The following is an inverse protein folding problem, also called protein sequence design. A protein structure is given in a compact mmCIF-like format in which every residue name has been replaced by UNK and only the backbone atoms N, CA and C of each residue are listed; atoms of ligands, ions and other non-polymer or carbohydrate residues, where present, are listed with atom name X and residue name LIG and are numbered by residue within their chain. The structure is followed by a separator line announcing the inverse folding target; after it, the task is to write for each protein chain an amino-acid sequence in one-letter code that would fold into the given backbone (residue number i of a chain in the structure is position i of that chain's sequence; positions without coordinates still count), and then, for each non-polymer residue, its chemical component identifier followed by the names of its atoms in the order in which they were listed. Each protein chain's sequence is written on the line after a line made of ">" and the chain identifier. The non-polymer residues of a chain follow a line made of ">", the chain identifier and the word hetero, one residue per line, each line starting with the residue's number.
data_IF_804114804321
#
_entry.id   IF_804114804321
#
_cell.length_a   1.000
_cell.length_b   1.000
_cell.length_c   1.000
_cell.angle_alpha   90.00
_cell.angle_beta   90.00
_cell.angle_gamma   90.00
#
_symmetry.space_group_name_H-M   'P 1'
#
loop_
_entity.id
_entity.type
_entity.pdbx_description
1 polymer ?
#
# COMPACT_ATOMS: atom_id res chain seq x y z
N UNK A 1 12.43 -23.61 2.08
CA UNK A 1 12.97 -22.30 2.32
C UNK A 1 12.93 -22.23 4.05
N UNK A 2 14.10 -22.18 4.23
CA UNK A 2 14.27 -21.92 6.00
C UNK A 2 13.72 -20.49 6.55
N UNK A 3 12.56 -20.28 8.09
CA UNK A 3 12.21 -19.71 8.21
C UNK A 3 12.59 -18.31 8.95
N UNK A 4 14.04 -18.50 8.72
CA UNK A 4 15.54 -17.40 8.34
C UNK A 4 15.37 -16.48 7.41
N UNK A 5 15.32 -17.37 6.40
CA UNK A 5 15.63 -16.49 5.08
C UNK A 5 14.27 -16.09 4.80
N UNK A 6 12.95 -16.93 5.04
CA UNK A 6 11.64 -15.75 4.86
C UNK A 6 11.62 -14.35 5.16
N UNK A 7 11.61 -14.31 6.58
CA UNK A 7 11.91 -13.05 7.24
C UNK A 7 13.02 -12.13 6.63
N UNK A 8 13.93 -12.60 5.91
CA UNK A 8 15.26 -11.89 5.66
C UNK A 8 14.37 -11.15 4.20
N UNK A 9 14.07 -11.80 3.90
CA UNK A 9 13.19 -11.49 2.06
C UNK A 9 12.17 -10.46 2.70
N UNK A 10 11.51 -11.03 3.61
CA UNK A 10 10.16 -10.31 4.02
C UNK A 10 10.33 -8.84 4.13
N UNK A 11 11.71 -8.99 5.24
CA UNK A 11 12.40 -7.57 5.85
C UNK A 11 12.78 -6.64 4.87
N UNK A 12 13.71 -7.31 3.85
CA UNK A 12 14.37 -6.41 2.45
C UNK A 12 13.29 -6.29 1.37
N UNK A 13 11.77 -6.76 1.71
CA UNK A 13 10.93 -6.53 0.83
C UNK A 13 10.29 -5.32 1.33
N UNK A 14 10.02 -5.24 2.81
CA UNK A 14 9.44 -3.85 3.52
C UNK A 14 10.52 -2.86 3.43
N UNK A 15 11.55 -2.77 3.18
CA UNK A 15 12.76 -1.54 3.29
C UNK A 15 12.56 -1.49 1.57
N UNK A 16 12.80 -2.10 0.83
CA UNK A 16 12.44 -1.61 -0.78
C UNK A 16 10.86 -0.97 -0.51
N UNK A 17 10.03 -1.65 -0.46
CA UNK A 17 8.84 -0.34 -0.43
C UNK A 17 8.76 0.70 0.46
N UNK A 18 9.16 0.79 1.59
CA UNK A 18 9.63 2.26 2.31
C UNK A 18 10.58 2.96 2.15
N UNK A 19 11.90 2.71 1.30
CA UNK A 19 13.28 3.14 1.21
C UNK A 19 13.44 3.27 2.87
N UNK A 20 13.44 2.66 3.43
CA UNK A 20 13.81 2.80 4.96
C UNK A 20 13.70 1.58 5.54
N UNK A 21 14.62 1.44 6.92
CA UNK A 21 14.49 0.67 7.45
C UNK A 21 13.23 0.41 8.50
N UNK A 22 12.68 1.11 8.77
CA UNK A 22 11.51 1.34 9.52
C UNK A 22 10.30 2.20 8.69
N UNK A 23 8.97 1.32 8.53
CA UNK A 23 8.08 2.11 8.12
C UNK A 23 7.39 3.77 9.41
N UNK A 24 7.22 4.72 8.11
CA UNK A 24 6.60 5.46 9.10
C UNK A 24 5.85 5.91 8.44
N UNK A 25 4.45 5.34 8.74
CA UNK A 25 2.92 5.60 8.53
C UNK A 25 2.25 7.07 7.96
N UNK A 26 2.94 7.74 8.54
CA UNK A 26 2.56 9.81 8.29
C UNK A 26 3.53 9.97 7.37
N UNK A 27 4.61 9.69 6.74
CA UNK A 27 4.73 9.87 5.50
C UNK A 27 4.23 9.15 4.27
N UNK A 28 3.65 10.43 3.57
CA UNK A 28 3.19 10.33 2.10
C UNK A 28 3.59 9.44 1.46
N UNK A 29 4.95 9.08 0.77
CA UNK A 29 5.40 7.90 -0.01
C UNK A 29 5.32 6.95 0.27
N UNK A 30 5.46 7.02 1.89
CA UNK A 30 5.68 5.13 2.35
C UNK A 30 3.86 5.11 2.67
N UNK A 31 3.26 5.60 3.28
CA UNK A 31 1.64 5.27 3.53
C UNK A 31 0.95 4.68 2.22
N UNK A 32 1.42 6.00 1.17
CA UNK A 32 0.68 5.40 0.28
C UNK A 32 1.16 4.17 -1.01
N UNK A 33 1.88 4.00 -0.56
CA UNK A 33 2.82 2.79 -1.59
C UNK A 33 2.34 1.61 -0.53
N UNK A 34 2.64 1.93 1.08
CA UNK A 34 1.90 0.63 1.16
C UNK A 34 0.44 0.19 1.45
N UNK A 35 -0.71 1.24 1.22
CA UNK A 35 -2.01 1.42 0.93
C UNK A 35 -2.31 1.01 -0.50
N UNK A 36 -1.08 1.10 -1.66
CA UNK A 36 -1.89 0.73 -2.40
C UNK A 36 -1.50 -0.21 -3.22
N UNK A 37 -0.15 -1.24 -2.04
CA UNK A 37 0.07 -2.75 -2.38
C UNK A 37 -1.42 -3.14 -1.93
N UNK A 38 -2.21 -2.69 -1.04
CA UNK A 38 -3.48 -3.44 -0.39
C UNK A 38 -4.87 -3.55 -1.71
N UNK A 39 -5.21 -2.28 -1.90
CA UNK A 39 -6.41 -2.07 -2.92
C UNK A 39 -6.13 -1.01 -3.45
N UNK A 40 -4.92 -0.63 -4.10
CA UNK A 40 -4.82 0.33 -4.96
C UNK A 40 -5.41 1.59 -5.64
N UNK A 41 -5.41 2.22 -4.82
CA UNK A 41 -6.56 3.56 -4.75
C UNK A 41 -5.57 4.51 -6.03
N UNK A 42 -6.37 5.42 -7.10
CA UNK A 42 -5.96 5.44 -8.00
C UNK A 42 -6.16 6.91 -7.97
N UNK A 43 -4.33 7.71 -8.62
CA UNK A 43 -4.25 8.75 -8.22
C UNK A 43 -4.79 9.66 -9.62
N UNK A 44 -4.59 10.51 -9.05
CA UNK A 44 -5.54 12.07 -9.94
C UNK A 44 -4.44 12.64 -10.69
N UNK A 45 -4.91 12.35 -12.32
CA UNK A 45 -4.01 12.88 -13.14
C UNK A 45 -4.11 14.62 -13.52
N UNK A 46 -2.93 14.93 -12.75
CA UNK A 46 -3.46 16.64 -13.38
C UNK A 46 -3.46 17.66 -11.63
N UNK A 47 -3.08 16.93 -10.88
CA UNK A 47 -2.82 17.64 -9.41
C UNK A 47 -1.37 17.93 -9.04
N UNK A 48 -0.89 19.49 -8.93
CA UNK A 48 0.22 19.56 -8.84
C UNK A 48 1.46 18.68 -8.22
N UNK A 49 0.89 18.18 -7.54
CA UNK A 49 2.12 17.08 -6.66
C UNK A 49 2.23 15.60 -7.62
N UNK A 50 1.48 15.63 -8.15
CA UNK A 50 1.27 14.23 -8.82
C UNK A 50 2.78 13.36 -9.63
N UNK A 51 3.26 14.31 -10.36
CA UNK A 51 4.60 13.89 -11.21
C UNK A 51 5.56 13.92 -10.02
N UNK A 52 5.98 14.52 -9.71
CA UNK A 52 7.05 14.25 -8.47
C UNK A 52 6.54 13.21 -7.37
N UNK A 53 5.62 12.92 -6.61
CA UNK A 53 5.09 11.65 -6.57
C UNK A 53 5.53 10.13 -7.27
N UNK A 54 4.63 10.43 -8.05
CA UNK A 54 4.96 9.06 -9.00
C UNK A 54 6.66 8.96 -9.50
N UNK A 55 7.38 9.77 -9.46
CA UNK A 55 8.58 9.71 -10.08
C UNK A 55 9.41 9.05 -8.68
N UNK A 56 8.78 9.74 -7.47
CA UNK A 56 9.66 9.04 -6.30
C UNK A 56 8.94 8.01 -6.01
N UNK A 57 8.10 7.58 -6.04
CA UNK A 57 7.45 5.93 -6.15
C UNK A 57 7.47 5.34 -6.87
N UNK A 58 8.25 5.29 -8.52
CA UNK A 58 8.69 4.74 -9.25
C UNK A 58 10.44 4.34 -8.67
N UNK A 59 11.06 5.06 -8.67
CA UNK A 59 12.52 5.49 -8.20
C UNK A 59 12.93 4.67 -6.88
N UNK A 60 12.36 4.71 -5.76
CA UNK A 60 11.71 4.57 -4.58
C UNK A 60 10.52 3.65 -3.86
N UNK A 61 10.31 3.27 -4.48
CA UNK A 61 8.62 2.75 -3.31
C UNK A 61 8.12 1.37 -4.05
N UNK A 62 9.04 0.79 -5.19
CA UNK A 62 8.63 0.15 -5.30
C UNK A 62 7.43 -0.27 -6.33
N UNK A 63 7.01 1.44 -7.17
CA UNK A 63 5.93 1.57 -7.84
C UNK A 63 6.71 0.83 -9.40
N UNK A 64 5.41 0.48 -10.21
CA UNK A 64 6.17 -0.02 -11.59
C UNK A 64 5.64 1.07 -12.24
N UNK A 65 6.81 1.43 -13.18
CA UNK A 65 5.87 2.30 -14.88
C UNK A 65 6.20 1.16 -15.44
N UNK A 66 4.79 1.26 -16.42
CA UNK A 66 4.23 0.60 -17.11
C UNK A 66 4.46 1.05 -18.33
N UNK A 67 4.50 2.62 -18.64
CA UNK A 67 4.65 2.85 -20.17
C UNK A 67 4.70 4.78 -19.82
N UNK A 68 5.72 5.36 -20.43
CA UNK A 68 5.90 6.58 -20.11
C UNK A 68 5.96 7.47 -21.74
N UNK A 69 5.63 8.54 -21.78
CA UNK A 69 6.34 9.00 -22.91
C UNK A 69 6.97 9.52 -23.20
N UNK A 70 7.45 10.27 -24.30
CA UNK A 70 9.05 10.12 -24.66
C UNK A 70 9.48 11.67 -23.72
N UNK A 71 8.72 12.63 -23.82
CA UNK A 71 9.16 14.01 -22.92
C UNK A 71 8.70 13.55 -21.40
N UNK A 72 8.69 12.59 -21.08
CA UNK A 72 8.02 12.35 -19.67
C UNK A 72 6.82 12.89 -19.21
N UNK A 73 5.90 13.87 -20.07
CA UNK A 73 4.92 14.43 -19.33
C UNK A 73 4.06 13.80 -18.96
N UNK A 74 4.00 12.45 -19.67
CA UNK A 74 2.58 11.53 -18.47
C UNK A 74 3.47 10.16 -18.65
N UNK A 75 2.93 9.29 -17.63
CA UNK A 75 3.80 8.19 -17.22
C UNK A 75 2.21 7.22 -16.84
N UNK A 76 2.38 6.02 -17.32
CA UNK A 76 1.24 4.77 -16.82
C UNK A 76 2.09 4.27 -15.86
N UNK A 77 1.99 4.53 -14.31
CA UNK A 77 2.52 4.01 -13.36
C UNK A 77 1.34 3.27 -12.73
N UNK A 78 1.06 1.93 -11.46
CA UNK A 78 0.90 1.52 -10.52
C UNK A 78 1.61 1.01 -9.52
N UNK A 79 0.93 0.06 -8.39
CA UNK A 79 1.22 -0.97 -7.69
C UNK A 79 0.34 -2.05 -7.72
N UNK A 80 1.35 -3.60 -8.61
CA UNK A 80 0.32 -4.24 -9.38
C UNK A 80 0.38 -4.91 -7.24
N UNK A 81 -1.24 -5.61 -7.61
CA UNK A 81 -1.81 -6.37 -6.47
C UNK A 81 -0.49 -7.49 -6.39
N UNK A 82 0.61 -7.82 -6.22
CA UNK A 82 1.31 -8.99 -6.09
C UNK A 82 0.75 -9.76 -4.24
N UNK A 83 0.57 -11.15 -4.53
CA UNK A 83 0.69 -11.66 -3.36
C UNK A 83 1.16 -11.26 -1.97
N UNK A 84 2.66 -11.29 -2.15
CA UNK A 84 3.85 -11.19 -1.34
C UNK A 84 3.71 -9.93 -1.04
N UNK A 85 4.15 -8.90 -1.79
CA UNK A 85 4.39 -7.43 -1.52
C UNK A 85 2.09 -7.14 -0.45
N UNK A 86 1.64 -7.43 -0.73
CA UNK A 86 0.37 -7.24 -0.01
C UNK A 86 0.30 -7.90 1.27
N UNK A 87 1.09 -8.99 1.39
CA UNK A 87 1.01 -9.37 2.98
C UNK A 87 2.07 -9.19 3.55
N UNK A 88 3.44 -8.41 2.46
CA UNK A 88 4.24 -7.38 3.53
C UNK A 88 3.62 -5.85 3.98
N UNK A 89 2.88 -5.23 3.58
CA UNK A 89 2.02 -4.20 3.57
C UNK A 89 0.97 -4.47 4.47
N UNK A 90 0.38 -5.49 4.76
CA UNK A 90 -0.03 -5.96 5.95
C UNK A 90 0.51 -5.74 7.12
N UNK A 91 1.91 -6.52 6.96
CA UNK A 91 2.57 -6.77 8.20
C UNK A 91 2.58 -4.64 8.44
N UNK A 92 3.22 -4.30 8.10
CA UNK A 92 3.83 -2.88 7.76
C UNK A 92 2.24 -2.12 8.84
N UNK A 93 1.37 -2.42 8.03
CA UNK A 93 -0.16 -1.80 8.57
C UNK A 93 -0.27 -2.16 9.84
N UNK A 94 -0.12 -3.11 10.31
CA UNK A 94 -0.54 -3.93 11.70
C UNK A 94 0.49 -4.22 12.59
N UNK A 95 1.99 -3.48 12.22
CA UNK A 95 2.95 -3.83 12.64
C UNK A 95 2.85 -2.88 14.34
N UNK A 96 2.09 -1.75 14.32
CA UNK A 96 1.90 -1.31 15.39
C UNK A 96 0.09 -0.80 15.74
N UNK A 97 -0.33 -0.68 16.70
CA UNK A 97 -1.72 0.11 17.07
C UNK A 97 -2.19 0.97 16.36
N UNK A 98 -1.38 2.20 15.86
CA UNK A 98 -1.47 3.34 15.22
C UNK A 98 -0.92 3.18 13.79
N UNK A 99 -0.22 2.33 13.56
CA UNK A 99 0.13 2.72 12.31
C UNK A 99 -0.90 2.31 10.51
N UNK A 100 -1.81 1.62 10.78
CA UNK A 100 -3.16 1.63 10.09
C UNK A 100 -4.05 3.03 9.80
N UNK A 101 -3.86 3.63 11.32
CA UNK A 101 -4.74 5.04 11.82
C UNK A 101 -3.73 6.03 10.85
N UNK A 102 -2.93 6.17 11.03
CA UNK A 102 -2.14 6.98 11.00
C UNK A 102 -2.00 6.73 9.26
N UNK A 103 -1.92 5.73 9.25
CA UNK A 103 -1.77 5.80 6.88
C UNK A 103 -3.00 6.10 6.58
N UNK A 104 -3.88 5.84 7.29
CA UNK A 104 -5.82 6.22 6.54
C UNK A 104 -5.68 7.97 6.59
N UNK A 105 -5.25 8.16 8.01
CA UNK A 105 -5.30 9.75 7.77
C UNK A 105 -4.41 10.66 6.89
N UNK A 106 -3.21 9.69 6.64
CA UNK A 106 -3.33 10.37 5.15
C UNK A 106 -3.61 10.52 3.84
N UNK A 107 -3.99 9.15 3.71
CA UNK A 107 -4.73 8.43 2.51
C UNK A 107 -6.06 9.71 2.17
N UNK A 108 -6.78 10.13 3.56
CA UNK A 108 -8.05 11.08 3.61
C UNK A 108 -7.06 12.24 3.28
N UNK A 109 -6.56 12.87 3.86
CA UNK A 109 -5.63 14.24 3.39
C UNK A 109 -5.40 13.98 2.13
N UNK A 110 -4.53 13.59 1.48
CA UNK A 110 -4.18 13.30 0.13
C UNK A 110 -5.65 13.24 -0.71
N UNK A 111 -6.84 12.52 -0.28
CA UNK A 111 -8.17 12.34 -0.30
C UNK A 111 -8.66 13.62 -1.08
N UNK A 112 -8.73 14.76 0.32
CA UNK A 112 -9.53 15.68 0.64
C UNK A 112 -8.61 16.99 -0.09
N UNK A 113 -7.35 16.55 -0.47
CA UNK A 113 -6.90 17.83 -1.70
C UNK A 113 -6.63 17.44 -2.79
N UNK A 114 -7.65 16.23 -3.27
CA UNK A 114 -8.05 15.81 -4.60
C UNK A 114 -6.32 15.29 -5.20
N UNK A 115 -5.25 14.53 -4.47
CA UNK A 115 -4.80 13.92 -5.05
C UNK A 115 -4.53 12.43 -5.39
N UNK A 116 -5.50 11.42 -4.43
CA UNK A 116 -6.19 10.63 -4.32
C UNK A 116 -8.04 10.74 -5.13
N UNK A 117 -7.63 9.92 -6.25
CA UNK A 117 -9.71 9.88 -6.71
C UNK A 117 -10.14 8.66 -5.66
N UNK A 118 -11.42 9.18 -5.20
CA UNK A 118 -12.40 8.79 -4.54
C UNK A 118 -13.47 7.77 -4.94
N UNK A 119 -12.91 7.44 -6.70
CA UNK A 119 -14.06 6.69 -6.94
C UNK A 119 -15.58 7.09 -7.47
N UNK A 120 -16.27 6.56 -8.15
CA UNK A 120 -17.39 6.92 -7.94
C UNK A 120 -18.33 6.10 -7.22
N UNK A 121 -19.45 6.92 -6.34
CA UNK A 121 -20.75 6.18 -5.71
C UNK A 121 -19.64 5.44 -4.87
N UNK A 122 -18.55 5.93 -3.70
CA UNK A 122 -17.96 5.24 -2.61
C UNK A 122 -17.20 3.91 -2.93
N UNK A 123 -16.83 4.08 -3.91
CA UNK A 123 -15.70 3.16 -4.85
C UNK A 123 -14.52 3.02 -3.44
N UNK A 124 -13.62 3.93 -3.04
CA UNK A 124 -12.54 3.75 -2.00
C UNK A 124 -12.98 3.18 -0.85
N UNK A 125 -14.21 3.98 -0.67
CA UNK A 125 -14.59 2.86 1.25
C UNK A 125 -15.18 2.27 1.01
N UNK A 126 -15.70 1.11 -0.25
CA UNK A 126 -16.21 -0.27 -0.25
C UNK A 126 -14.77 -0.92 -0.51
N UNK A 127 -13.60 -0.72 -1.16
CA UNK A 127 -12.19 -0.98 -1.29
C UNK A 127 -11.85 -1.20 0.51
N UNK A 128 -11.65 -0.33 0.98
CA UNK A 128 -11.30 -0.33 2.45
C UNK A 128 -11.90 -1.21 3.23
N UNK A 129 -13.26 -0.97 3.30
CA UNK A 129 -13.98 -1.62 4.63
C UNK A 129 -13.98 -3.24 3.62
N UNK A 130 -14.20 -3.68 2.91
CA UNK A 130 -13.46 -5.19 2.13
C UNK A 130 -11.89 -5.72 3.08
N UNK A 131 -11.17 -4.77 2.49
CA UNK A 131 -9.71 -4.80 2.89
C UNK A 131 -9.87 -4.55 4.80
N UNK A 132 -10.31 -3.95 5.44
CA UNK A 132 -10.87 -3.98 6.98
C UNK A 132 -11.00 -5.22 7.67
N UNK A 133 -12.37 -5.78 6.75
CA UNK A 133 -13.06 -7.03 7.27
C UNK A 133 -12.19 -7.85 6.79
N UNK A 134 -11.38 -8.20 5.65
CA UNK A 134 -10.16 -9.35 5.91
C UNK A 134 -9.19 -9.18 6.70
N UNK A 135 -8.81 -8.02 6.68
CA UNK A 135 -7.37 -8.01 7.99
C UNK A 135 -8.16 -8.60 8.97
N UNK A 136 -9.09 -7.94 9.58
CA UNK A 136 -9.89 -8.17 11.18
C UNK A 136 -9.96 -10.10 10.91
N UNK A 137 -10.92 -10.59 10.08
CA UNK A 137 -10.70 -11.83 9.55
C UNK A 137 -9.21 -12.60 9.90
N UNK A 138 -8.57 -12.64 9.58
CA UNK A 138 -7.22 -13.38 9.16
C UNK A 138 -6.94 -13.22 10.68
N UNK A 139 -6.88 -11.86 10.93
CA UNK A 139 -6.13 -11.43 12.54
C UNK A 139 -7.03 -12.35 13.78
N UNK A 140 -8.22 -12.39 13.57
CA UNK A 140 -9.32 -13.39 15.15
C UNK A 140 -8.60 -14.50 14.06
N UNK A 141 -8.38 -15.09 12.51
CA UNK A 141 -8.48 -17.01 13.02
C UNK A 141 -7.18 -17.24 13.39
N UNK A 142 -6.44 -16.11 12.78
CA UNK A 142 -4.62 -16.44 13.36
C UNK A 142 -4.45 -16.44 15.13
N UNK A 143 -5.82 -16.13 15.29
CA UNK A 143 -5.66 -15.79 17.26
C UNK A 143 -6.35 -16.93 17.33
N UNK A 144 -7.18 -17.73 17.11
CA UNK A 144 -8.00 -18.94 17.25
C UNK A 144 -7.75 -20.06 16.76
N UNK A 145 -7.28 -20.51 15.81
CA UNK A 145 -6.92 -22.14 15.10
C UNK A 145 -5.66 -22.28 14.38
N UNK A 146 -5.47 -23.51 14.84
CA UNK A 146 -4.90 -24.48 13.60
C UNK A 146 -5.58 -24.73 12.52
N UNK A 147 -5.01 -25.04 11.47
CA UNK A 147 -5.59 -24.65 10.11
C UNK A 147 -6.11 -26.13 10.03
N UNK A 148 -7.41 -26.09 10.75
CA UNK A 148 -8.13 -27.75 10.59
C UNK A 148 -9.49 -27.19 10.05
N UNK A 149 -9.96 -26.21 10.12
CA UNK A 149 -11.19 -25.79 9.64
C UNK A 149 -11.65 -24.99 8.28
N UNK A 150 -11.10 -25.19 7.10
CA UNK A 150 -11.41 -24.72 5.67
C UNK A 150 -11.82 -26.48 5.46
N UNK A 151 -13.12 -26.29 5.07
CA UNK A 151 -13.93 -27.51 4.57
C UNK A 151 -13.64 -26.78 2.88
#
# INVERSE_FOLDING_TARGET
>A
MNKRTITGIMTLAAQKLCKSKMFNPRDINQALAVLSQRFGPDICFGHLNVVSYLEKGVASHLRVCFSMTEDRSWAFTGYPSEPFMSCVAAILLHGTSRSLTDALEVLKAKADDGMVETGQCGELASRLLLLLAKDMYVRSNISTGTISDLH
#
